data_IF_872853802377
#
_entry.id   IF_872853802377
#
_cell.length_a   1.000
_cell.length_b   1.000
_cell.length_c   1.000
_cell.angle_alpha   90.00
_cell.angle_beta   90.00
_cell.angle_gamma   90.00
#
_symmetry.space_group_name_H-M   'P 1'
#
loop_
_entity.id
_entity.type
_entity.pdbx_description
1 polymer ?
#
# COMPACT_ATOMS: atom_id res chain seq x y z
N UNK A 1 -31.35 -13.33 13.33
CA UNK A 1 -31.07 -12.08 13.88
C UNK A 1 -29.39 -12.14 14.33
N UNK A 2 -28.55 -12.05 13.95
CA UNK A 2 -27.52 -12.09 14.49
C UNK A 2 -26.69 -11.41 13.43
N UNK A 3 -27.24 -10.79 11.61
CA UNK A 3 -26.35 -9.95 11.27
C UNK A 3 -26.39 -8.53 11.54
N UNK A 4 -27.49 -8.21 11.94
CA UNK A 4 -27.90 -6.61 12.34
C UNK A 4 -26.50 -6.17 13.50
N UNK A 5 -26.77 -7.40 14.27
CA UNK A 5 -25.84 -7.27 15.29
C UNK A 5 -24.16 -6.90 15.01
N UNK A 6 -23.53 -7.98 13.70
CA UNK A 6 -22.03 -7.15 13.07
C UNK A 6 -22.21 -5.69 12.22
N UNK A 7 -23.18 -5.58 12.46
CA UNK A 7 -23.70 -4.04 10.98
C UNK A 7 -22.97 -3.06 12.21
N UNK A 8 -23.80 -3.65 13.65
CA UNK A 8 -23.99 -2.19 14.58
C UNK A 8 -22.57 -2.73 15.44
N UNK A 9 -21.65 -3.88 15.20
CA UNK A 9 -20.73 -3.69 16.19
C UNK A 9 -19.55 -3.06 15.13
N UNK A 10 -19.75 -3.24 13.77
CA UNK A 10 -18.75 -2.74 12.83
C UNK A 10 -19.17 -0.89 13.05
N UNK A 11 -19.88 -0.60 13.43
CA UNK A 11 -20.34 0.83 13.85
C UNK A 11 -20.02 1.61 14.72
N UNK A 12 -20.24 0.81 16.10
CA UNK A 12 -19.86 1.00 17.23
C UNK A 12 -18.20 0.68 17.59
N UNK A 13 -17.70 0.03 16.97
CA UNK A 13 -16.43 -0.14 16.90
C UNK A 13 -15.74 1.68 16.77
N UNK A 14 -15.02 2.06 17.68
CA UNK A 14 -14.12 3.50 18.18
C UNK A 14 -13.38 3.28 17.14
N UNK A 15 -13.52 3.68 15.90
CA UNK A 15 -12.58 3.77 14.99
C UNK A 15 -11.16 4.01 15.38
N UNK A 16 -10.49 2.90 15.73
CA UNK A 16 -9.23 3.23 16.12
C UNK A 16 -8.32 4.42 16.46
N UNK A 17 -8.08 5.15 16.77
CA UNK A 17 -7.75 6.51 16.96
C UNK A 17 -6.29 6.26 16.06
N UNK A 18 -6.25 6.15 14.20
CA UNK A 18 -5.24 5.95 14.10
C UNK A 18 -4.16 7.35 14.25
N UNK A 19 -3.73 7.11 14.49
CA UNK A 19 -2.68 8.13 15.35
C UNK A 19 -1.96 9.44 13.79
N UNK A 20 -2.44 10.62 13.93
CA UNK A 20 -2.40 11.35 11.72
C UNK A 20 -1.08 11.24 11.12
N UNK A 21 -0.17 10.70 12.01
CA UNK A 21 1.09 10.27 11.39
C UNK A 21 1.01 9.18 10.73
N UNK A 22 0.35 7.86 11.03
CA UNK A 22 -0.27 7.15 10.58
C UNK A 22 -1.42 7.03 9.55
N UNK A 23 -1.91 8.06 9.73
CA UNK A 23 -3.04 8.09 8.35
C UNK A 23 -2.24 8.62 7.05
N UNK A 24 -1.21 10.04 7.42
CA UNK A 24 -0.36 9.93 6.55
C UNK A 24 0.34 9.04 5.72
N UNK A 25 1.26 8.62 6.62
CA UNK A 25 1.82 7.37 5.92
C UNK A 25 1.27 6.22 5.03
N UNK A 26 -0.34 5.67 5.83
CA UNK A 26 -1.31 4.17 5.02
C UNK A 26 -1.61 5.58 3.60
N UNK A 27 -1.71 6.79 3.69
CA UNK A 27 -1.97 7.45 2.53
C UNK A 27 -0.88 7.36 1.68
N UNK A 28 0.67 7.87 1.98
CA UNK A 28 1.68 7.63 1.10
C UNK A 28 1.58 6.65 0.10
N UNK A 29 1.45 5.20 1.35
CA UNK A 29 2.10 3.90 0.70
C UNK A 29 0.58 3.88 -0.23
N UNK A 30 -0.96 3.92 0.10
CA UNK A 30 -1.69 3.89 -0.48
C UNK A 30 -1.24 4.33 -2.00
N UNK A 31 -0.48 5.78 -2.09
CA UNK A 31 -0.76 6.34 -3.34
C UNK A 31 0.84 6.04 -4.11
N UNK A 32 1.41 4.87 -3.26
CA UNK A 32 2.64 4.25 -4.32
C UNK A 32 1.94 3.29 -4.42
N UNK A 33 1.09 2.68 -3.86
CA UNK A 33 0.81 1.18 -4.64
C UNK A 33 -0.07 1.88 -5.96
N UNK A 34 -0.96 2.86 -5.83
CA UNK A 34 -1.49 2.87 -6.55
C UNK A 34 -1.25 3.40 -7.93
N UNK A 35 0.14 4.49 -7.92
CA UNK A 35 1.12 5.20 -9.10
C UNK A 35 1.99 3.61 -9.21
N UNK A 36 2.63 2.99 -8.57
CA UNK A 36 3.08 1.70 -9.07
C UNK A 36 2.45 0.83 -9.60
N UNK A 37 1.39 0.31 -9.44
CA UNK A 37 0.44 -0.46 -9.74
C UNK A 37 -0.26 0.03 -11.18
N UNK A 38 -0.69 0.87 -11.54
CA UNK A 38 -1.22 1.35 -12.54
C UNK A 38 0.06 1.44 -13.34
N UNK A 39 1.09 2.21 -13.55
CA UNK A 39 2.26 1.91 -13.98
C UNK A 39 2.67 0.16 -14.79
N UNK A 40 2.77 -0.86 -13.85
CA UNK A 40 2.78 -2.17 -13.77
C UNK A 40 2.00 -2.65 -15.11
N UNK A 41 0.69 -2.22 -14.24
CA UNK A 41 -0.35 -2.44 -15.53
C UNK A 41 -0.22 -2.04 -16.76
N UNK A 42 0.32 -0.88 -16.78
CA UNK A 42 0.06 0.08 -18.11
C UNK A 42 1.62 -0.86 -19.02
N UNK A 43 2.88 -1.32 -18.53
CA UNK A 43 4.04 -2.09 -18.75
C UNK A 43 3.43 -3.42 -19.07
N UNK A 44 2.87 -4.28 -18.23
CA UNK A 44 1.89 -5.26 -18.40
C UNK A 44 1.20 -5.44 -19.97
N UNK A 45 -0.08 -4.94 -19.83
CA UNK A 45 -0.51 -4.15 -21.24
C UNK A 45 0.59 -3.92 -22.22
N UNK A 46 1.41 -3.44 -22.10
CA UNK A 46 2.25 -3.03 -23.16
C UNK A 46 2.80 -4.42 -24.06
N UNK A 47 3.49 -5.05 -23.13
CA UNK A 47 3.95 -6.69 -23.33
C UNK A 47 3.10 -7.57 -23.48
N UNK A 48 2.23 -7.01 -23.32
CA UNK A 48 0.73 -8.36 -23.60
C UNK A 48 0.71 -8.06 -25.54
N UNK A 49 0.12 -6.49 -25.60
CA UNK A 49 0.72 -5.89 -27.14
C UNK A 49 1.25 -6.18 -27.90
N UNK A 50 2.43 -6.26 -27.28
CA UNK A 50 4.10 -6.78 -27.80
C UNK A 50 4.01 -8.45 -28.32
N UNK A 51 3.32 -8.76 -27.39
CA UNK A 51 3.07 -10.40 -27.37
C UNK A 51 2.58 -10.66 -28.28
N UNK A 52 1.38 -10.02 -28.10
CA UNK A 52 0.16 -10.54 -29.43
C UNK A 52 0.57 -9.57 -30.59
N UNK A 53 1.49 -9.23 -31.15
CA UNK A 53 1.72 -8.45 -32.24
C UNK A 53 0.79 -7.52 -33.19
N UNK A 54 -0.08 -6.99 -32.07
CA UNK A 54 -0.97 -5.85 -32.17
C UNK A 54 -0.47 -5.46 -33.22
N UNK A 55 -0.80 -5.34 -34.78
CA UNK A 55 -0.56 -4.40 -35.79
C UNK A 55 -1.47 -3.10 -35.96
N UNK A 56 -2.97 -3.33 -35.60
CA UNK A 56 -3.53 -2.38 -35.21
C UNK A 56 -3.46 -0.92 -34.80
N UNK A 57 -2.44 -1.02 -33.96
CA UNK A 57 -2.49 -0.10 -33.12
C UNK A 57 -2.09 1.54 -33.77
N UNK A 58 -2.50 2.78 -33.93
CA UNK A 58 -2.40 4.04 -34.64
C UNK A 58 -0.79 4.18 -34.02
N UNK A 59 0.29 4.78 -34.84
CA UNK A 59 1.26 5.56 -34.18
C UNK A 59 1.18 6.54 -33.13
N UNK A 60 0.16 7.67 -33.40
CA UNK A 60 -0.17 8.68 -32.29
C UNK A 60 -0.61 8.04 -30.95
N UNK A 61 -1.53 6.60 -30.66
CA UNK A 61 -1.38 6.12 -29.63
C UNK A 61 -0.44 5.24 -28.80
N UNK A 62 0.39 4.79 -29.76
CA UNK A 62 1.97 4.34 -29.03
C UNK A 62 2.49 5.58 -28.47
N UNK A 63 3.14 6.35 -29.52
CA UNK A 63 3.59 7.47 -28.59
C UNK A 63 3.18 7.88 -27.50
N UNK A 64 1.69 8.34 -27.15
CA UNK A 64 1.27 9.07 -25.78
C UNK A 64 1.49 7.79 -24.76
N UNK A 65 1.26 6.44 -25.16
CA UNK A 65 1.20 5.08 -24.44
C UNK A 65 2.76 4.91 -23.88
N UNK A 66 3.53 5.71 -24.48
CA UNK A 66 4.98 5.46 -24.52
C UNK A 66 5.32 6.39 -23.56
N UNK A 67 4.59 7.92 -23.95
CA UNK A 67 4.97 8.88 -22.83
C UNK A 67 4.57 8.72 -21.45
N UNK A 68 3.36 8.57 -21.33
CA UNK A 68 2.58 7.51 -20.37
C UNK A 68 3.71 6.82 -19.31
N UNK A 69 3.81 5.82 -19.73
CA UNK A 69 5.18 4.64 -19.33
C UNK A 69 6.21 5.57 -19.04
N UNK A 70 6.87 6.42 -19.31
CA UNK A 70 7.62 6.96 -19.09
C UNK A 70 7.58 7.78 -18.19
N UNK A 71 6.25 8.51 -17.92
CA UNK A 71 6.26 9.23 -17.28
C UNK A 71 5.63 8.50 -16.05
N UNK A 72 5.04 7.08 -15.85
CA UNK A 72 4.73 6.39 -14.83
C UNK A 72 5.83 6.05 -14.36
N UNK A 73 6.88 5.47 -14.95
CA UNK A 73 7.94 5.20 -14.76
C UNK A 73 9.00 5.90 -13.42
N UNK A 74 9.13 7.14 -13.93
CA UNK A 74 9.84 8.66 -13.25
C UNK A 74 9.33 8.91 -12.27
N UNK A 75 7.80 9.05 -12.14
CA UNK A 75 7.42 9.76 -10.58
C UNK A 75 7.12 8.40 -10.16
N UNK A 76 7.28 6.87 -10.19
CA UNK A 76 7.23 5.88 -9.00
C UNK A 76 8.85 5.69 -8.97
N UNK A 77 9.72 5.98 -9.42
CA UNK A 77 11.25 6.11 -8.99
C UNK A 77 11.30 6.85 -8.07
N UNK A 78 10.80 8.41 -8.68
CA UNK A 78 11.36 9.44 -7.48
C UNK A 78 10.15 9.27 -6.24
N UNK A 79 8.80 8.70 -6.24
CA UNK A 79 8.11 8.45 -5.09
C UNK A 79 8.45 7.36 -4.63
N UNK A 80 9.12 6.24 -5.39
CA UNK A 80 9.44 4.79 -4.32
C UNK A 80 10.63 5.54 -4.09
N UNK A 81 11.77 6.30 -4.39
CA UNK A 81 12.78 6.26 -3.40
C UNK A 81 12.19 7.56 -2.17
N UNK A 82 11.42 8.43 -2.47
CA UNK A 82 10.80 9.15 -1.24
C UNK A 82 10.38 8.62 -0.15
N UNK A 83 9.77 7.76 -0.20
CA UNK A 83 9.02 6.91 0.52
C UNK A 83 9.81 5.52 1.35
N UNK A 84 10.52 5.34 0.76
CA UNK A 84 11.50 4.09 1.57
C UNK A 84 12.80 5.22 2.39
N UNK A 85 12.85 6.41 1.64
CA UNK A 85 13.89 7.28 2.11
C UNK A 85 13.66 7.47 3.62
N UNK A 86 12.00 8.25 3.28
CA UNK A 86 11.73 8.98 4.55
C UNK A 86 11.19 7.45 5.79
N UNK A 87 10.55 6.57 5.16
CA UNK A 87 10.80 5.23 6.05
C UNK A 87 12.39 4.78 6.73
N UNK A 88 13.33 4.99 6.43
CA UNK A 88 15.10 5.09 6.85
C UNK A 88 14.97 3.06 6.24
N UNK A 89 14.38 2.40 5.28
CA UNK A 89 14.48 1.20 5.06
C UNK A 89 15.37 1.01 3.54
N UNK A 90 16.80 1.25 3.80
CA UNK A 90 17.79 1.04 2.89
C UNK A 90 17.53 -0.28 1.55
N UNK A 91 17.40 -1.12 2.26
CA UNK A 91 17.24 -2.26 1.73
C UNK A 91 16.05 -2.03 0.53
N UNK A 92 15.02 -1.38 0.98
CA UNK A 92 14.11 -1.27 -0.21
C UNK A 92 14.53 0.20 -1.09
N UNK A 93 15.06 0.89 -0.34
CA UNK A 93 15.62 2.26 -1.38
C UNK A 93 16.56 1.65 -2.27
N UNK A 94 17.58 0.82 -2.49
CA UNK A 94 17.98 0.14 -3.39
C UNK A 94 17.28 -0.35 -4.21
N UNK A 95 16.45 -1.26 -3.75
CA UNK A 95 15.37 -1.74 -5.16
C UNK A 95 14.78 -0.72 -5.52
N UNK A 96 14.35 0.14 -5.47
CA UNK A 96 13.25 1.84 -5.72
C UNK A 96 14.75 2.65 -6.37
N UNK A 97 15.77 2.39 -6.11
CA UNK A 97 16.74 3.44 -6.74
C UNK A 97 16.64 2.58 -8.40
N UNK A 98 17.23 1.08 -8.31
CA UNK A 98 17.12 0.50 -9.34
C UNK A 98 16.19 0.53 -10.66
N UNK A 99 16.11 0.94 -11.62
CA UNK A 99 15.48 1.09 -12.77
C UNK A 99 14.83 -0.24 -13.59
N UNK A 100 15.33 -0.88 -13.45
CA UNK A 100 14.68 -2.22 -13.88
C UNK A 100 13.78 -2.71 -12.29
N UNK A 101 13.80 -2.51 -11.28
CA UNK A 101 12.79 -3.39 -10.18
C UNK A 101 12.19 -2.18 -9.36
N UNK A 102 12.09 -0.69 -10.06
CA UNK A 102 11.52 0.49 -8.87
C UNK A 102 9.78 0.48 -9.16
N UNK A 103 9.37 -0.18 -10.07
CA UNK A 103 8.04 -0.35 -10.41
C UNK A 103 7.55 -1.80 -8.99
N UNK A 104 7.84 -3.25 -9.60
CA UNK A 104 7.37 -3.80 -8.65
C UNK A 104 7.98 -3.67 -7.49
N UNK A 105 9.33 -3.07 -6.87
CA UNK A 105 9.72 -3.13 -5.64
C UNK A 105 8.96 -1.81 -5.10
N UNK A 106 8.43 -1.21 -5.56
CA UNK A 106 7.41 0.34 -5.19
C UNK A 106 6.12 -0.86 -4.97
N UNK A 107 5.52 -1.45 -5.92
CA UNK A 107 4.30 -2.39 -5.44
C UNK A 107 4.49 -3.27 -4.19
N UNK A 108 5.72 -4.00 -3.84
CA UNK A 108 5.49 -5.13 -3.26
C UNK A 108 5.91 -4.05 -1.60
N UNK A 109 6.86 -3.02 -1.76
CA UNK A 109 7.21 -2.50 -0.31
C UNK A 109 5.86 -1.99 0.00
N UNK A 110 4.88 -1.40 -0.75
CA UNK A 110 3.97 -0.66 -0.17
C UNK A 110 2.52 -1.11 0.42
N UNK A 111 2.48 -2.88 -0.37
CA UNK A 111 1.86 -4.33 -0.12
C UNK A 111 2.42 -4.63 1.09
N UNK A 112 3.44 -5.05 1.37
CA UNK A 112 4.12 -5.28 3.01
C UNK A 112 4.05 -4.34 3.78
N UNK A 113 4.14 -3.16 3.41
CA UNK A 113 4.14 -1.83 4.81
C UNK A 113 3.01 -1.78 5.29
N UNK A 114 2.01 -1.94 4.36
CA UNK A 114 0.60 -1.59 4.32
C UNK A 114 0.02 -2.77 5.70
N UNK A 115 0.36 -3.84 5.15
CA UNK A 115 0.37 -5.16 6.05
C UNK A 115 0.66 -4.94 7.58
N UNK A 116 2.11 -4.49 7.43
CA UNK A 116 2.59 -4.52 8.93
C UNK A 116 1.58 -3.42 9.70
N UNK A 117 1.73 -2.42 9.14
CA UNK A 117 0.81 -1.22 9.64
C UNK A 117 -0.59 -1.82 10.42
N UNK A 118 -1.25 -2.41 9.26
CA UNK A 118 -2.53 -3.10 9.50
C UNK A 118 -2.42 -3.97 11.08
N UNK A 119 -1.28 -4.78 10.53
CA UNK A 119 -0.72 -6.28 11.82
C UNK A 119 -0.58 -4.97 13.27
N UNK A 120 -0.29 -4.11 12.89
CA UNK A 120 0.25 -3.10 14.42
C UNK A 120 -0.87 -2.62 14.80
N UNK A 121 -2.07 -2.09 13.98
CA UNK A 121 -2.90 -1.59 14.52
C UNK A 121 -4.05 -2.48 15.54
N UNK A 122 -4.10 -3.81 14.41
CA UNK A 122 -5.15 -4.52 15.06
C UNK A 122 -4.87 -5.62 16.20
N UNK A 123 -3.24 -5.52 16.28
CA UNK A 123 -2.81 -6.44 17.08
C UNK A 123 -2.81 -5.34 18.30
N UNK A 124 -2.41 -4.33 18.53
CA UNK A 124 -2.36 -3.73 19.55
C UNK A 124 -4.18 -3.40 20.06
N UNK A 125 -4.73 -3.81 19.67
CA UNK A 125 -6.45 -4.02 19.78
C UNK A 125 -6.43 -5.12 20.72
N UNK A 126 -5.63 -6.55 20.62
CA UNK A 126 -5.77 -7.62 21.32
C UNK A 126 -5.09 -7.59 22.93
N UNK A 127 -4.36 -6.79 22.65
CA UNK A 127 -3.74 -6.45 23.69
C UNK A 127 -3.88 -5.41 24.69
N UNK A 128 -4.72 -4.70 24.24
CA UNK A 128 -5.36 -3.50 25.12
C UNK A 128 -6.77 -3.58 25.58
N UNK A 129 -6.92 -5.28 26.17
CA UNK A 129 -8.28 -5.81 27.00
C UNK A 129 -7.13 -5.53 28.23
N UNK A 130 -7.15 -3.86 29.26
CA UNK A 130 -6.67 -3.93 30.51
C UNK A 130 -7.18 -5.87 30.52
N UNK A 131 -6.39 -6.55 31.90
CA UNK A 131 -6.58 -7.06 32.59
C UNK A 131 -7.17 -6.50 33.97
N UNK A 132 -8.63 -6.85 33.85
CA UNK A 132 -9.85 -6.13 35.21
C UNK A 132 -9.43 -7.33 35.85
N UNK A 133 -8.09 -7.29 36.81
CA UNK A 133 -8.00 -7.91 38.21
C UNK A 133 -9.25 -7.66 38.72
N UNK A 134 -10.20 -8.58 38.68
CA UNK A 134 -11.19 -8.41 39.76
C UNK A 134 -10.66 -9.29 40.96
N UNK A 135 -10.37 -8.73 42.10
CA UNK A 135 -9.09 -8.72 43.11
C UNK A 135 -10.81 -8.62 43.77
N UNK A 136 -11.41 -9.34 44.14
CA UNK A 136 -12.49 -9.98 45.38
C UNK A 136 -11.84 -10.90 46.10
N UNK A 137 -10.49 -10.35 46.90
CA UNK A 137 -10.19 -10.57 47.87
C UNK A 137 -11.15 -10.50 49.07
N UNK A 138 -11.68 -11.87 49.77
CA UNK A 138 -12.07 -11.99 50.94
C UNK A 138 -11.89 -10.97 52.63
N UNK A 139 -13.09 -10.39 52.72
CA UNK A 139 -12.56 -9.63 54.31
C UNK A 139 -14.20 -9.81 54.71
N UNK A 140 -14.56 -11.54 55.49
CA UNK A 140 -14.95 -11.90 56.66
C UNK A 140 -16.15 -11.38 57.17
#
# INVERSE_FOLDING_TARGET
>A
MRLFEFIKYDADAPGAEVDDKTRLELRRLANLFLLAGVTLTLFLLRAIAEALSVSFIPTPVIVVWGAALLFGWAATLVYGVFVTFVARRYGWLVLCLLPLTSIPAGVAYAWIRRGEIESAVLGDERTARPRQRRGGRRNR
#
